data_IF_223874472225
#
_entry.id   IF_223874472225
#
_cell.length_a   1.000
_cell.length_b   1.000
_cell.length_c   1.000
_cell.angle_alpha   90.00
_cell.angle_beta   90.00
_cell.angle_gamma   90.00
#
_symmetry.space_group_name_H-M   'P 1'
#
loop_
_entity.id
_entity.type
_entity.pdbx_description
1 polymer ?
#
# COMPACT_ATOMS: atom_id res chain seq x y z
N UNK A 1 18.33 -7.17 -10.09
CA UNK A 1 17.24 -7.10 -10.97
C UNK A 1 16.37 -6.12 -10.01
N UNK A 2 15.86 -5.34 -9.81
CA UNK A 2 15.29 -4.61 -8.64
C UNK A 2 13.86 -4.51 -9.15
N UNK A 3 13.02 -5.80 -9.62
CA UNK A 3 11.64 -5.63 -10.12
C UNK A 3 11.04 -5.16 -8.93
N UNK A 4 10.88 -3.62 -8.52
CA UNK A 4 9.76 -3.40 -7.91
C UNK A 4 8.23 -3.80 -8.86
N UNK A 5 7.99 -4.89 -9.13
CA UNK A 5 6.65 -5.19 -9.22
C UNK A 5 5.53 -4.26 -8.44
N UNK A 6 5.23 -3.72 -9.23
CA UNK A 6 4.09 -2.25 -8.26
C UNK A 6 2.53 -3.02 -8.07
N UNK A 7 3.18 -5.06 -7.86
CA UNK A 7 1.94 -5.63 -7.55
C UNK A 7 1.93 -6.15 -6.23
N UNK A 8 3.25 -5.37 -5.18
CA UNK A 8 3.61 -6.30 -3.99
C UNK A 8 2.29 -5.82 -3.20
N UNK A 9 1.51 -6.49 -2.26
CA UNK A 9 0.09 -6.24 -1.58
C UNK A 9 0.66 -7.00 -0.26
N UNK A 10 1.64 -7.34 0.19
CA UNK A 10 2.18 -7.29 1.27
C UNK A 10 3.20 -6.85 2.16
N UNK A 11 2.89 -6.45 3.78
CA UNK A 11 3.75 -5.65 4.40
C UNK A 11 5.01 -6.37 4.89
N UNK A 12 5.98 -5.74 5.45
CA UNK A 12 7.10 -6.03 5.99
C UNK A 12 6.73 -7.33 7.19
N UNK A 13 5.95 -7.19 7.64
CA UNK A 13 5.38 -8.21 8.87
C UNK A 13 4.35 -9.35 8.38
N UNK A 14 4.74 -9.46 6.70
CA UNK A 14 3.27 -10.12 6.28
C UNK A 14 1.97 -10.34 5.90
N UNK A 15 1.51 -8.95 6.59
CA UNK A 15 0.50 -8.92 6.82
C UNK A 15 -0.47 -8.36 5.20
N UNK A 16 -1.68 -8.85 5.27
CA UNK A 16 -2.24 -8.51 3.95
C UNK A 16 -2.47 -6.75 3.40
N UNK A 17 -2.31 -6.30 2.40
CA UNK A 17 -2.68 -4.93 2.43
C UNK A 17 -3.85 -4.61 2.33
N UNK A 18 -4.31 -3.70 2.52
CA UNK A 18 -6.74 -3.22 2.41
C UNK A 18 -5.97 -2.53 1.00
N UNK A 19 -7.09 -2.79 0.26
CA UNK A 19 -7.27 -2.13 -0.95
C UNK A 19 -7.48 -0.82 -0.87
N UNK A 20 -7.13 0.12 -1.60
CA UNK A 20 -7.46 1.61 -1.30
C UNK A 20 -8.71 2.28 -1.94
N UNK A 21 -9.60 1.33 -2.44
CA UNK A 21 -10.94 1.83 -2.87
C UNK A 21 -11.55 1.59 -1.55
N UNK A 22 -11.67 0.32 -0.45
CA UNK A 22 -12.25 0.04 0.52
C UNK A 22 -11.86 0.83 1.98
N UNK A 23 -12.72 1.45 2.40
CA UNK A 23 -12.86 2.52 3.72
C UNK A 23 -12.69 1.54 4.60
N UNK A 24 -12.84 0.06 4.74
CA UNK A 24 -12.44 -0.43 5.48
C UNK A 24 -11.62 -1.62 6.42
N UNK A 25 -10.72 -2.12 7.46
CA UNK A 25 -10.94 -1.77 8.59
C UNK A 25 -10.50 -0.13 8.44
N UNK A 26 -9.94 0.53 7.96
CA UNK A 26 -9.07 1.64 8.13
C UNK A 26 -9.54 2.44 6.99
N UNK A 27 -10.42 3.62 7.04
CA UNK A 27 -11.00 4.69 6.60
C UNK A 27 -9.75 5.76 6.22
N UNK A 28 -9.69 6.31 5.09
CA UNK A 28 -8.53 6.78 3.89
C UNK A 28 -9.05 7.63 3.31
N UNK A 29 -8.61 9.23 2.95
CA UNK A 29 -8.75 9.63 1.77
C UNK A 29 -7.82 9.31 0.70
N UNK A 30 -8.31 8.49 -0.25
CA UNK A 30 -7.38 8.36 -1.82
C UNK A 30 -7.83 9.46 -1.95
N UNK A 31 -7.20 10.64 -2.51
CA UNK A 31 -6.96 11.72 -4.04
C UNK A 31 -6.74 10.83 -5.18
N UNK A 32 -7.76 11.32 -6.06
CA UNK A 32 -7.69 10.71 -7.36
C UNK A 32 -6.61 11.48 -7.76
N UNK A 33 -5.98 12.55 -7.75
CA UNK A 33 -4.86 13.04 -8.21
C UNK A 33 -3.54 12.19 -7.78
N UNK A 34 -3.63 11.32 -6.75
CA UNK A 34 -2.54 11.01 -5.98
C UNK A 34 -2.51 9.35 -6.67
N UNK A 35 -3.86 9.16 -6.97
CA UNK A 35 -3.88 7.48 -7.52
C UNK A 35 -4.83 7.71 -8.25
N UNK A 36 -4.16 6.93 -9.70
CA UNK A 36 -4.58 6.85 -11.19
C UNK A 36 -5.65 5.92 -10.36
N UNK A 37 -7.04 5.86 -11.17
CA UNK A 37 -8.18 5.12 -11.14
C UNK A 37 -8.00 2.94 -11.35
N UNK A 38 -7.22 3.25 -11.94
CA UNK A 38 -6.90 1.33 -12.08
C UNK A 38 -6.01 1.19 -10.79
N UNK A 39 -5.59 1.84 -9.88
CA UNK A 39 -4.62 2.05 -9.11
C UNK A 39 -5.40 1.73 -7.60
N UNK A 40 -6.56 2.21 -7.97
CA UNK A 40 -7.44 2.16 -6.11
C UNK A 40 -7.94 0.61 -6.14
N UNK A 41 -8.13 0.08 -7.31
CA UNK A 41 -9.02 -0.63 -7.60
C UNK A 41 -7.59 -2.32 -6.78
N UNK A 42 -6.98 -1.66 -6.40
CA UNK A 42 -5.74 -2.91 -5.84
C UNK A 42 -5.29 -2.77 -4.57
N UNK A 43 -4.44 -3.65 -3.97
CA UNK A 43 -4.03 -3.40 -2.65
C UNK A 43 -2.66 -3.24 -2.45
N UNK A 44 -2.19 -2.41 -3.74
CA UNK A 44 -0.63 -2.64 -3.89
C UNK A 44 -0.06 -1.61 -3.13
N UNK A 45 1.05 -1.53 -2.82
CA UNK A 45 2.25 -1.09 -2.09
C UNK A 45 1.95 0.41 -2.54
N UNK A 46 1.85 1.67 -2.35
CA UNK A 46 2.43 2.55 -2.85
C UNK A 46 3.00 3.79 -2.00
N UNK A 47 3.73 4.59 -2.39
CA UNK A 47 4.11 5.46 -2.30
C UNK A 47 3.75 6.81 -2.52
N UNK A 48 2.44 7.74 -2.40
CA UNK A 48 1.93 8.94 -2.93
C UNK A 48 2.64 9.79 -2.35
N UNK A 49 3.54 9.89 -1.29
CA UNK A 49 4.03 11.15 -0.51
C UNK A 49 5.20 10.88 -1.02
N UNK A 50 6.27 10.05 -1.52
CA UNK A 50 8.00 10.12 -1.91
C UNK A 50 8.45 9.94 -0.43
N UNK A 51 7.89 9.13 0.11
CA UNK A 51 8.37 9.45 1.80
C UNK A 51 9.93 8.60 1.37
N UNK A 52 10.71 8.64 1.87
CA UNK A 52 12.14 7.87 1.90
C UNK A 52 12.29 6.66 2.36
N UNK A 53 11.19 6.00 3.46
CA UNK A 53 11.04 4.97 3.77
C UNK A 53 10.50 3.83 2.83
N UNK A 54 10.05 4.52 2.00
CA UNK A 54 9.51 3.55 0.33
C UNK A 54 8.36 3.51 0.24
N UNK A 55 7.66 3.11 -0.15
CA UNK A 55 6.17 2.30 -0.64
C UNK A 55 5.24 1.26 1.09
N UNK A 56 4.23 1.90 0.79
CA UNK A 56 3.31 1.48 2.35
C UNK A 56 1.64 0.80 1.85
N UNK A 57 1.15 0.65 2.63
CA UNK A 57 -0.26 0.24 2.22
C UNK A 57 -0.80 -0.02 3.63
N UNK A 58 -1.96 0.56 3.71
CA UNK A 58 -2.90 -0.21 5.06
C UNK A 58 -3.43 -1.18 5.01
N UNK A 59 -3.34 -1.69 6.24
CA UNK A 59 -2.92 -3.41 6.35
C UNK A 59 -4.39 -3.78 6.94
N UNK A 60 -5.20 -5.13 6.80
CA UNK A 60 -6.74 -5.55 6.97
C UNK A 60 -6.84 -5.74 8.59
N UNK A 61 -5.30 -5.43 9.20
CA UNK A 61 -5.57 -5.12 10.73
C UNK A 61 -6.14 -4.55 11.53
N UNK A 62 -7.14 -3.95 12.09
CA UNK A 62 -7.62 -3.02 12.33
C UNK A 62 -6.73 -2.59 13.99
N UNK A 63 -6.09 -3.29 14.30
CA UNK A 63 -5.10 -2.49 15.03
C UNK A 63 -3.64 -1.94 14.50
N UNK A 64 -3.32 -2.43 13.30
CA UNK A 64 -2.53 -1.25 12.67
C UNK A 64 -2.64 -0.99 11.48
N UNK A 65 -3.01 0.41 11.05
CA UNK A 65 -3.04 1.29 10.43
C UNK A 65 -2.55 1.08 8.95
N UNK A 66 -1.27 1.09 8.92
CA UNK A 66 -0.61 1.22 7.85
C UNK A 66 0.98 0.77 7.83
N UNK A 67 1.08 0.23 6.96
CA UNK A 67 2.78 -0.41 7.73
C UNK A 67 3.48 -0.54 6.02
N UNK A 68 5.08 -0.03 6.38
CA UNK A 68 6.05 -0.66 5.27
C UNK A 68 5.54 -1.63 4.55
N UNK A 69 5.55 -2.21 3.33
CA UNK A 69 6.09 -2.97 2.34
C UNK A 69 7.45 -3.59 2.20
N UNK A 70 7.39 -4.81 2.51
CA UNK A 70 8.02 -5.71 2.39
C UNK A 70 9.45 -5.44 0.44
N UNK A 71 9.76 -4.55 0.19
CA UNK A 71 10.90 -4.25 -0.84
C UNK A 71 11.67 -5.16 -0.59
N UNK A 72 12.03 -6.54 -1.31
CA UNK A 72 13.14 -7.03 -1.56
C UNK A 72 14.19 -6.13 -1.96
N UNK A 73 14.98 -6.14 -1.68
CA UNK A 73 15.93 -4.82 -2.29
C UNK A 73 16.92 -6.35 -2.83
N UNK A 74 16.92 -6.57 -4.28
CA UNK A 74 17.39 -7.39 -4.72
C UNK A 74 19.43 -6.82 -5.51
#
# INVERSE_FOLDING_TARGET
GVEYSGTLSTTVSGRTCQRWDVQTPHAHNVDDARFPNDDLAHNHCRNPSNDPGGPWCLTTDPAIRWQYCRILFC
#
